data_IF_678457170925
#
_entry.id   IF_678457170925
#
_cell.length_a   1.000
_cell.length_b   1.000
_cell.length_c   1.000
_cell.angle_alpha   90.00
_cell.angle_beta   90.00
_cell.angle_gamma   90.00
#
_symmetry.space_group_name_H-M   'P 1'
#
loop_
_entity.id
_entity.type
_entity.pdbx_description
1 polymer ?
#
# COMPACT_ATOMS: atom_id res chain seq x y z
N UNK A 1 -2.86 -23.36 -17.71
CA UNK A 1 -3.96 -21.90 -16.68
C UNK A 1 -5.07 -21.43 -17.41
N UNK A 2 -5.67 -21.87 -18.41
CA UNK A 2 -6.74 -21.46 -19.40
C UNK A 2 -8.23 -21.30 -18.16
N UNK A 3 -8.23 -22.27 -17.21
CA UNK A 3 -9.25 -22.29 -16.37
C UNK A 3 -9.36 -21.61 -14.77
N UNK A 4 -8.06 -20.84 -14.81
CA UNK A 4 -7.65 -20.40 -13.69
C UNK A 4 -8.50 -19.00 -13.12
N UNK A 5 -9.35 -18.47 -12.45
CA UNK A 5 -9.87 -17.50 -12.39
C UNK A 5 -9.04 -15.93 -11.54
N UNK A 6 -6.96 -16.43 -12.01
CA UNK A 6 -6.18 -15.54 -11.61
C UNK A 6 -6.45 -14.11 -11.45
N UNK A 7 -6.86 -13.40 -12.56
CA UNK A 7 -7.21 -11.74 -12.57
C UNK A 7 -8.41 -11.74 -11.81
N UNK A 8 -9.88 -11.97 -12.15
CA UNK A 8 -10.83 -12.16 -11.11
C UNK A 8 -10.13 -12.21 -9.43
N UNK A 9 -9.59 -13.21 -9.04
CA UNK A 9 -8.92 -13.21 -7.64
C UNK A 9 -7.69 -11.95 -7.24
N UNK A 10 -7.11 -11.64 -8.13
CA UNK A 10 -5.98 -10.44 -8.07
C UNK A 10 -6.88 -9.15 -7.47
N UNK A 11 -7.80 -9.08 -8.79
CA UNK A 11 -8.74 -7.63 -8.40
C UNK A 11 -9.58 -8.04 -7.16
N UNK A 12 -10.09 -9.22 -6.92
CA UNK A 12 -10.77 -9.61 -5.49
C UNK A 12 -10.26 -9.02 -4.26
N UNK A 13 -8.86 -9.80 -4.26
CA UNK A 13 -7.70 -9.72 -3.40
C UNK A 13 -7.34 -7.84 -3.05
N UNK A 14 -7.29 -7.25 -4.42
CA UNK A 14 -6.61 -5.78 -4.61
C UNK A 14 -7.89 -4.65 -3.78
N UNK A 15 -8.89 -5.55 -3.93
CA UNK A 15 -10.47 -4.24 -3.65
C UNK A 15 -10.07 -4.50 -2.12
N UNK A 16 -9.90 -5.91 -1.49
CA UNK A 16 -9.47 -5.95 0.32
C UNK A 16 -8.36 -4.86 0.40
N UNK A 17 -7.34 -5.25 -0.16
CA UNK A 17 -6.29 -4.21 -0.14
C UNK A 17 -6.78 -3.06 0.39
N UNK A 18 -7.26 -2.23 -0.75
CA UNK A 18 -7.74 -1.32 -0.66
C UNK A 18 -8.35 -0.63 0.23
N UNK A 19 -9.27 -1.47 0.64
CA UNK A 19 -10.28 -0.74 1.90
C UNK A 19 -10.00 -0.73 3.08
N UNK A 20 -9.28 -2.32 3.79
CA UNK A 20 -8.51 -2.88 5.21
C UNK A 20 -7.77 -3.22 5.21
N UNK A 21 -6.64 -4.13 3.88
CA UNK A 21 -5.66 -5.11 3.98
C UNK A 21 -4.81 -4.26 4.04
N UNK A 22 -4.16 -3.45 4.49
CA UNK A 22 -2.56 -3.24 4.06
C UNK A 22 -1.69 -3.93 4.00
N UNK A 23 -1.76 -4.83 4.67
CA UNK A 23 -0.93 -6.04 5.28
C UNK A 23 -0.70 -6.87 4.07
N UNK A 24 -0.82 -6.95 3.34
CA UNK A 24 -1.37 -7.66 1.79
C UNK A 24 -0.78 -6.93 0.56
N UNK A 25 -0.68 -5.76 1.04
CA UNK A 25 -0.24 -4.53 -0.22
C UNK A 25 1.05 -5.03 -0.91
N UNK A 26 2.20 -5.42 0.02
CA UNK A 26 3.55 -6.04 -1.13
C UNK A 26 3.14 -7.28 -2.24
N UNK A 27 2.69 -8.44 -1.21
CA UNK A 27 1.85 -9.99 -1.96
C UNK A 27 1.15 -9.35 -3.14
N UNK A 28 0.43 -8.77 -2.84
CA UNK A 28 -0.97 -8.21 -3.92
C UNK A 28 -0.09 -7.64 -5.37
N UNK A 29 0.82 -6.48 -4.76
CA UNK A 29 1.96 -5.80 -5.36
C UNK A 29 2.56 -6.86 -6.71
N UNK A 30 3.28 -7.35 -5.77
CA UNK A 30 4.22 -8.19 -6.97
C UNK A 30 3.10 -9.83 -7.50
N UNK A 31 2.04 -10.12 -6.84
CA UNK A 31 1.23 -11.15 -7.93
C UNK A 31 0.56 -10.61 -9.10
N UNK A 32 0.27 -9.04 -8.76
CA UNK A 32 -0.26 -8.48 -9.91
C UNK A 32 0.21 -8.47 -11.07
N UNK A 33 1.66 -8.72 -11.19
CA UNK A 33 2.44 -8.13 -11.96
C UNK A 33 2.57 -9.00 -13.33
N UNK A 34 2.27 -10.46 -13.09
CA UNK A 34 1.77 -12.11 -13.17
C UNK A 34 0.77 -11.76 -14.54
N UNK A 35 -0.08 -11.07 -14.28
CA UNK A 35 -1.98 -10.98 -14.43
C UNK A 35 -1.82 -11.72 -16.23
N UNK A 36 -0.91 -10.98 -17.09
CA UNK A 36 -0.96 -11.25 -18.43
C UNK A 36 -0.50 -12.54 -19.01
N UNK A 37 0.40 -13.16 -17.75
CA UNK A 37 0.63 -15.02 -18.37
C UNK A 37 1.13 -15.71 -17.08
N UNK A 38 0.03 -16.05 -16.11
CA UNK A 38 0.55 -16.29 -15.02
C UNK A 38 0.80 -17.76 -14.68
N UNK A 39 2.11 -18.17 -14.25
CA UNK A 39 2.45 -19.65 -14.05
C UNK A 39 1.91 -20.01 -12.52
N UNK A 40 2.18 -21.68 -12.56
CA UNK A 40 1.40 -22.59 -11.22
C UNK A 40 1.94 -21.63 -10.30
N UNK A 41 2.77 -21.79 -10.31
CA UNK A 41 3.81 -20.68 -8.74
C UNK A 41 3.38 -19.54 -8.32
N UNK A 42 2.88 -18.59 -9.30
CA UNK A 42 2.25 -17.68 -8.79
C UNK A 42 0.14 -17.80 -8.55
N UNK A 43 -0.13 -18.80 -9.55
CA UNK A 43 -1.28 -19.08 -8.51
C UNK A 43 -1.21 -19.86 -7.27
N UNK A 44 -0.30 -20.54 -6.83
CA UNK A 44 -0.06 -20.87 -5.82
C UNK A 44 0.53 -20.02 -4.60
N UNK A 45 0.98 -18.93 -5.32
CA UNK A 45 1.21 -17.35 -4.00
C UNK A 45 -0.36 -16.52 -4.10
N UNK A 46 -1.21 -16.64 -4.67
CA UNK A 46 -2.46 -16.30 -4.71
C UNK A 46 -3.13 -16.93 -3.64
N UNK A 47 -3.32 -17.99 -3.99
CA UNK A 47 -3.49 -18.99 -2.86
C UNK A 47 -3.27 -18.93 -1.54
N UNK A 48 -2.33 -18.47 -1.23
CA UNK A 48 -1.49 -18.24 0.51
C UNK A 48 -2.37 -17.07 0.65
N UNK A 49 -1.89 -16.00 -0.10
CA UNK A 49 -2.74 -14.71 0.30
C UNK A 49 -3.94 -14.87 0.44
N UNK A 50 -4.99 -15.68 0.05
CA UNK A 50 -6.32 -16.09 0.29
C UNK A 50 -6.56 -16.76 1.29
N UNK A 51 -5.47 -17.51 1.57
CA UNK A 51 -5.63 -18.52 3.00
C UNK A 51 -5.22 -17.49 4.24
N UNK A 52 -4.12 -16.91 4.02
CA UNK A 52 -3.59 -15.63 5.17
C UNK A 52 -4.86 -14.86 5.30
N UNK A 53 -5.45 -14.53 4.54
CA UNK A 53 -6.49 -13.54 4.72
C UNK A 53 -7.74 -14.16 5.61
N UNK A 54 -8.29 -15.49 4.94
CA UNK A 54 -9.05 -16.22 5.55
C UNK A 54 -8.78 -16.46 7.11
N UNK A 55 -7.35 -16.69 7.28
CA UNK A 55 -6.60 -16.75 8.60
C UNK A 55 -6.90 -15.89 9.67
N UNK A 56 -7.42 -14.19 9.53
CA UNK A 56 -7.06 -13.18 9.45
C UNK A 56 -8.42 -12.11 9.49
N UNK A 57 -9.33 -13.13 9.66
CA UNK A 57 -10.71 -12.12 9.01
C UNK A 57 -11.10 -11.73 10.38
N UNK A 58 -11.04 -11.63 10.99
CA UNK A 58 -11.45 -10.94 12.33
C UNK A 58 -10.53 -9.90 12.60
N UNK A 59 -9.29 -9.70 11.94
CA UNK A 59 -8.25 -8.46 11.72
C UNK A 59 -9.25 -7.25 11.26
N UNK A 60 -9.22 -6.05 11.88
CA UNK A 60 -9.40 -4.70 11.85
C UNK A 60 -8.90 -3.76 11.94
N UNK A 61 -8.62 -2.29 10.77
CA UNK A 61 -7.95 -1.52 10.94
C UNK A 61 -8.80 -1.01 12.94
N UNK A 62 -7.41 -0.22 13.64
CA UNK A 62 -8.08 0.58 14.82
C UNK A 62 -7.48 2.28 14.60
N UNK A 63 -8.36 2.37 14.88
CA UNK A 63 -8.53 4.01 14.98
C UNK A 63 -8.52 4.47 16.29
N UNK A 64 -7.35 5.01 16.91
CA UNK A 64 -7.14 5.15 18.55
C UNK A 64 -7.64 7.47 19.03
N UNK A 65 -7.94 7.21 19.90
CA UNK A 65 -8.84 8.61 19.96
C UNK A 65 -7.97 9.17 20.92
N UNK A 66 -6.74 9.49 20.04
CA UNK A 66 -6.19 10.87 20.82
C UNK A 66 -6.82 12.21 20.55
N UNK A 67 -6.54 12.97 20.91
CA UNK A 67 -7.38 14.38 20.81
C UNK A 67 -6.99 15.36 19.60
N UNK A 68 -5.33 14.96 19.12
CA UNK A 68 -4.86 16.04 17.92
C UNK A 68 -4.59 14.92 16.82
N UNK A 69 -4.87 15.58 15.73
CA UNK A 69 -5.47 14.59 14.23
C UNK A 69 -3.72 14.34 13.81
N UNK A 70 -2.56 14.07 14.68
CA UNK A 70 -1.48 13.37 13.97
C UNK A 70 -1.18 12.47 12.78
N UNK A 71 -0.48 12.63 11.58
CA UNK A 71 -0.23 12.10 10.26
C UNK A 71 0.90 11.90 10.39
N UNK A 72 1.09 10.52 10.95
CA UNK A 72 2.74 10.05 10.57
C UNK A 72 2.67 8.70 9.28
N UNK A 73 3.92 9.37 8.73
CA UNK A 73 4.35 8.76 7.56
C UNK A 73 5.29 7.82 7.62
N UNK A 74 5.59 6.68 7.31
CA UNK A 74 7.01 5.46 7.42
C UNK A 74 6.92 5.30 5.85
N UNK A 75 8.07 5.65 5.60
CA UNK A 75 8.33 4.72 4.59
C UNK A 75 10.03 3.91 3.81
N UNK A 76 9.93 3.05 3.01
CA UNK A 76 10.88 2.16 3.02
C UNK A 76 11.00 1.98 1.46
N UNK A 77 12.31 1.07 0.93
CA UNK A 77 12.79 0.69 -0.25
C UNK A 77 13.41 -0.35 -0.01
N UNK A 78 12.89 -1.61 -1.06
CA UNK A 78 13.59 -2.61 -1.17
C UNK A 78 14.76 -2.69 -2.52
N UNK A 79 15.94 -2.56 -1.99
CA UNK A 79 16.69 -2.56 -3.12
C UNK A 79 17.11 -3.42 -4.48
N UNK A 80 17.10 -3.66 -5.42
CA UNK A 80 17.30 -4.43 -6.40
C UNK A 80 16.50 -5.72 -6.44
N UNK A 81 15.22 -5.50 -5.79
CA UNK A 81 14.24 -6.50 -5.72
C UNK A 81 13.76 -7.35 -6.75
N UNK A 82 13.35 -6.46 -8.22
CA UNK A 82 12.64 -7.37 -8.90
C UNK A 82 14.10 -8.12 -10.15
N UNK A 83 14.16 -9.61 -10.12
CA UNK A 83 15.71 -9.96 -10.98
C UNK A 83 15.06 -9.94 -12.42
N UNK A 84 14.02 -9.49 -13.00
CA UNK A 84 13.57 -9.04 -14.18
C UNK A 84 14.73 -8.13 -14.82
N UNK A 85 14.45 -7.04 -14.06
CA UNK A 85 15.09 -5.32 -14.31
C UNK A 85 15.57 -4.71 -13.41
N UNK A 86 16.25 -5.77 -12.18
CA UNK A 86 16.49 -4.99 -10.93
C UNK A 86 16.21 -3.74 -10.54
N UNK A 87 14.66 -3.22 -10.58
CA UNK A 87 14.21 -2.22 -9.99
C UNK A 87 13.76 -2.37 -8.21
N UNK A 88 13.97 -1.66 -7.94
CA UNK A 88 13.60 -1.45 -6.21
C UNK A 88 12.42 -1.29 -6.14
N UNK A 89 11.78 -1.98 -5.15
CA UNK A 89 10.23 -1.60 -4.34
C UNK A 89 10.43 -0.75 -3.54
N UNK A 90 9.07 0.30 -3.90
CA UNK A 90 8.97 1.29 -2.75
C UNK A 90 8.10 1.16 -1.86
N UNK A 91 7.68 1.32 -0.79
CA UNK A 91 6.58 1.12 0.35
C UNK A 91 6.33 2.31 1.01
N UNK A 92 4.93 2.86 1.43
CA UNK A 92 5.15 3.73 2.27
C UNK A 92 3.30 3.47 2.99
N UNK A 93 3.33 3.94 4.15
CA UNK A 93 2.10 3.41 5.33
C UNK A 93 1.85 4.80 5.85
N UNK A 94 0.96 6.09 5.85
CA UNK A 94 0.32 7.14 6.43
C UNK A 94 -0.68 6.36 7.20
N UNK A 95 -0.42 6.63 8.74
CA UNK A 95 -1.38 6.60 9.71
C UNK A 95 -2.03 7.49 10.51
N UNK A 96 -2.89 7.82 10.93
CA UNK A 96 -4.13 9.26 11.74
C UNK A 96 -4.53 8.10 13.06
N UNK A 97 -3.93 8.52 13.98
CA UNK A 97 -4.33 8.23 15.01
C UNK A 97 -3.87 6.89 15.78
N UNK A 98 -3.31 6.10 15.10
CA UNK A 98 -2.57 4.89 15.16
C UNK A 98 -2.89 4.08 14.27
N UNK A 99 -4.32 4.42 12.85
CA UNK A 99 -4.65 3.41 12.03
C UNK A 99 -4.21 3.70 11.21
N UNK A 100 -3.93 2.87 9.96
CA UNK A 100 -3.34 2.77 8.73
C UNK A 100 -4.98 3.78 8.24
N UNK A 101 -4.13 4.73 7.07
CA UNK A 101 -4.93 5.55 6.26
C UNK A 101 -4.30 5.75 4.53
N UNK A 102 -3.51 5.88 4.40
CA UNK A 102 -3.15 5.59 3.03
C UNK A 102 -1.81 4.45 3.34
N UNK A 103 -1.25 3.58 2.23
CA UNK A 103 -0.73 2.92 1.96
C UNK A 103 -0.31 2.51 0.71
N UNK A 104 0.97 2.03 0.32
CA UNK A 104 1.33 2.03 -1.36
C UNK A 104 2.14 0.60 -1.13
N UNK A 105 2.80 -0.13 -2.17
CA UNK A 105 3.97 -0.69 -2.80
C UNK A 105 3.60 -1.19 -3.84
N UNK A 106 4.24 -0.42 -4.61
CA UNK A 106 5.04 -0.16 -6.20
C UNK A 106 6.15 -0.20 -6.29
N UNK A 107 6.46 -0.92 -7.71
CA UNK A 107 7.67 -1.14 -8.14
C UNK A 107 8.43 0.34 -8.82
N UNK A 108 9.12 0.76 -8.67
CA UNK A 108 10.20 1.90 -8.63
C UNK A 108 10.51 1.98 -10.93
N UNK A 109 9.74 3.00 -10.80
CA UNK A 109 10.08 3.49 -12.23
C UNK A 109 11.53 3.62 -13.38
N UNK A 110 12.56 3.84 -12.36
CA UNK A 110 13.44 3.80 -12.48
C UNK A 110 14.27 2.37 -11.99
N UNK A 111 15.61 2.50 -12.24
CA UNK A 111 16.71 1.55 -11.70
C UNK A 111 17.85 2.38 -10.71
N UNK A 112 17.82 2.13 -9.35
CA UNK A 112 18.34 2.88 -8.78
C UNK A 112 19.80 2.49 -8.79
N UNK A 113 21.04 3.23 -8.33
CA UNK A 113 22.16 2.88 -8.45
C UNK A 113 22.27 2.55 -6.78
N UNK A 114 21.81 2.88 -6.21
CA UNK A 114 22.08 2.13 -4.69
C UNK A 114 21.28 2.18 -4.01
N UNK A 115 21.00 1.54 -2.88
CA UNK A 115 19.97 1.53 -1.69
C UNK A 115 19.86 3.13 -1.37
N UNK A 116 20.77 4.29 -1.16
CA UNK A 116 20.25 5.43 -1.35
C UNK A 116 19.55 6.28 -2.02
N UNK A 117 19.83 5.59 -2.90
CA UNK A 117 18.77 6.04 -4.08
C UNK A 117 17.80 5.80 -3.80
N UNK A 118 17.36 4.27 -4.17
CA UNK A 118 16.24 3.86 -4.21
C UNK A 118 15.38 4.26 -2.78
N UNK A 119 15.78 4.43 -1.55
CA UNK A 119 15.32 5.38 -0.41
C UNK A 119 15.18 6.72 -1.00
N UNK A 120 15.61 6.77 -1.32
CA UNK A 120 15.72 8.39 -2.43
C UNK A 120 13.99 9.04 -2.85
N UNK A 121 14.25 7.69 -3.48
CA UNK A 121 12.96 7.48 -4.75
C UNK A 121 11.92 7.30 -4.00
N UNK A 122 11.64 6.75 -2.99
CA UNK A 122 10.67 6.01 -2.02
C UNK A 122 10.19 7.08 -1.16
N UNK A 123 11.31 8.08 -0.99
CA UNK A 123 10.76 9.30 0.19
C UNK A 123 9.96 10.55 -0.53
N UNK A 124 10.65 10.44 -2.03
CA UNK A 124 10.03 11.76 -2.52
C UNK A 124 8.53 11.19 -3.35
N UNK A 125 7.92 9.76 -3.38
CA UNK A 125 7.10 9.06 -3.69
C UNK A 125 5.98 9.73 -2.44
N UNK A 126 6.56 8.89 -1.02
CA UNK A 126 5.83 9.38 -0.26
C UNK A 126 5.52 10.53 0.12
N UNK A 127 6.46 11.56 -0.38
CA UNK A 127 6.35 13.19 0.23
C UNK A 127 5.04 14.01 -0.55
N UNK A 128 5.13 13.46 -1.82
CA UNK A 128 3.85 13.73 -2.85
C UNK A 128 1.85 13.73 -1.78
N UNK A 129 2.17 11.88 -1.58
CA UNK A 129 0.85 11.33 -0.76
C UNK A 129 0.87 12.59 0.67
N UNK A 130 1.65 12.55 0.96
CA UNK A 130 2.02 13.19 2.38
C UNK A 130 1.49 15.18 2.25
N UNK A 131 1.97 15.30 1.32
CA UNK A 131 1.58 16.96 1.22
C UNK A 131 0.22 17.00 1.01
N UNK A 132 -0.09 15.80 -0.23
CA UNK A 132 -1.78 16.07 -0.64
C UNK A 132 -2.34 15.59 0.78
N UNK A 133 -2.21 14.57 1.68
CA UNK A 133 -2.73 14.65 3.13
C UNK A 133 -3.00 15.61 3.63
N UNK A 134 -1.55 16.18 4.27
CA UNK A 134 -1.60 17.38 4.71
C UNK A 134 -2.81 18.50 4.43
N UNK A 135 -2.71 18.91 2.82
CA UNK A 135 -3.84 19.44 2.59
C UNK A 135 -5.19 19.22 3.12
N UNK A 136 -5.76 18.38 2.68
CA UNK A 136 -6.95 17.39 3.10
C UNK A 136 -7.12 17.70 4.12
N UNK A 137 -6.42 17.06 4.87
CA UNK A 137 -7.10 17.28 6.58
C UNK A 137 -7.16 18.91 6.72
N UNK A 138 -5.98 19.89 6.46
CA UNK A 138 -6.29 21.01 6.80
C UNK A 138 -7.06 21.78 6.34
N UNK A 139 -7.51 21.72 5.32
CA UNK A 139 -9.33 21.93 4.42
C UNK A 139 -10.52 21.40 5.36
N UNK A 140 -10.45 20.24 5.85
CA UNK A 140 -11.50 19.15 6.50
C UNK A 140 -11.80 20.52 7.81
N UNK A 141 -10.35 20.27 8.53
CA UNK A 141 -10.21 21.28 9.84
C UNK A 141 -10.84 22.18 9.68
N UNK A 142 -10.36 23.18 8.32
CA UNK A 142 -11.31 24.49 8.57
C UNK A 142 -12.28 24.46 8.06
N UNK A 143 -12.92 24.16 7.65
CA UNK A 143 -14.52 23.66 7.36
C UNK A 143 -15.03 23.36 8.73
N UNK A 144 -14.51 22.43 9.55
CA UNK A 144 -15.36 21.99 10.82
C UNK A 144 -15.31 23.41 11.60
N UNK A 145 -14.21 24.02 11.99
CA UNK A 145 -14.09 25.60 12.74
C UNK A 145 -14.97 26.30 11.73
N UNK A 146 -15.53 26.86 10.61
CA UNK A 146 -16.36 27.69 10.59
C UNK A 146 -17.55 27.39 10.49
N UNK A 147 -17.74 25.97 10.89
CA UNK A 147 -19.57 25.32 11.02
C UNK A 147 -19.50 25.46 12.77
N UNK A 148 -18.71 25.22 13.79
CA UNK A 148 -18.95 26.20 15.26
C UNK A 148 -18.96 27.36 15.38
N UNK A 149 -19.49 28.45 14.67
CA UNK A 149 -19.17 29.83 14.90
C UNK A 149 -20.65 30.43 14.11
N UNK A 150 -21.68 29.75 14.05
CA UNK A 150 -22.93 30.18 13.53
C UNK A 150 -23.91 29.84 15.09
#
# INVERSE_FOLDING_TARGET
MKDVPYASAIGSIMYAMLCTRPDVCLAISLAGRYQSNPGVDHWTAVKNILKYLKRTKDMFLVYGGDKELIVNGYVDASFDTDPDDSKSQTGYVFTLNGGAVSWCSSKQSVVAGSTCEAEYIAASEAANEGVWMKEFISDQIGRASCRERV
#
